data_IF_187392835243
#
_entry.id   IF_187392835243
#
_cell.length_a   1.000
_cell.length_b   1.000
_cell.length_c   1.000
_cell.angle_alpha   90.00
_cell.angle_beta   90.00
_cell.angle_gamma   90.00
#
_symmetry.space_group_name_H-M   'P 1'
#
loop_
_entity.id
_entity.type
_entity.pdbx_description
1 polymer ?
#
# COMPACT_ATOMS: atom_id res chain seq x y z
N UNK A 1 -12.21 -12.11 15.45
CA UNK A 1 -11.61 -11.93 14.46
C UNK A 1 -12.09 -11.35 12.98
N UNK A 2 -13.17 -12.20 12.39
CA UNK A 2 -13.60 -11.17 11.51
C UNK A 2 -14.33 -9.64 11.31
N UNK A 3 -14.86 -9.47 12.36
CA UNK A 3 -15.35 -8.13 12.64
C UNK A 3 -14.18 -7.75 12.52
N UNK A 4 -13.51 -7.89 13.09
CA UNK A 4 -12.11 -6.71 13.38
C UNK A 4 -11.57 -6.40 12.40
N UNK A 5 -10.93 -7.17 11.74
CA UNK A 5 -10.08 -6.76 10.28
C UNK A 5 -11.11 -6.23 9.50
N UNK A 6 -12.37 -6.43 9.23
CA UNK A 6 -12.99 -5.55 8.30
C UNK A 6 -14.03 -4.13 8.51
N UNK A 7 -13.71 -3.74 10.35
CA UNK A 7 -14.11 -2.62 10.65
C UNK A 7 -13.04 -1.95 11.75
N UNK A 8 -11.63 -2.37 11.39
CA UNK A 8 -10.90 -1.50 12.44
C UNK A 8 -10.25 -0.19 11.18
N UNK A 9 -9.96 0.50 11.45
CA UNK A 9 -9.53 1.71 11.15
C UNK A 9 -8.21 2.03 10.40
N UNK A 10 -7.26 0.95 11.45
CA UNK A 10 -5.74 1.19 10.75
C UNK A 10 -5.33 0.02 9.68
N UNK A 11 -4.92 0.96 8.90
CA UNK A 11 -4.33 -0.27 7.48
C UNK A 11 -3.19 -1.48 7.51
N UNK A 12 -2.37 -1.78 8.53
CA UNK A 12 -1.76 -2.92 9.22
C UNK A 12 -2.88 -3.80 10.13
N UNK A 13 -3.12 -4.53 10.11
CA UNK A 13 -4.22 -5.32 10.91
C UNK A 13 -3.81 -6.96 11.25
N UNK A 14 -2.84 -7.07 12.32
CA UNK A 14 -2.40 -8.04 13.10
C UNK A 14 -3.60 -8.78 13.53
N UNK A 15 -3.66 -10.35 13.54
CA UNK A 15 -4.63 -11.40 14.32
C UNK A 15 -3.83 -12.47 14.99
N UNK A 16 -3.57 -12.54 16.02
CA UNK A 16 -2.63 -13.24 16.66
C UNK A 16 -0.81 -13.03 16.63
N UNK A 17 -0.69 -12.04 16.16
CA UNK A 17 0.81 -11.53 16.33
C UNK A 17 1.11 -10.18 16.95
N UNK A 18 2.01 -10.06 17.46
CA UNK A 18 2.85 -9.12 18.17
C UNK A 18 3.08 -8.09 17.18
N UNK A 19 3.51 -8.10 15.98
CA UNK A 19 4.21 -7.24 14.93
C UNK A 19 2.84 -7.52 13.73
N UNK A 20 2.51 -6.17 13.62
CA UNK A 20 1.44 -6.49 12.08
C UNK A 20 2.63 -6.00 10.62
N UNK A 21 3.48 -6.67 11.19
CA UNK A 21 4.94 -5.89 9.41
C UNK A 21 4.56 -7.35 8.41
N UNK A 22 4.04 -6.86 7.30
CA UNK A 22 4.29 -7.35 6.02
C UNK A 22 5.20 -7.41 5.73
N UNK A 23 5.66 -8.77 4.68
CA UNK A 23 6.64 -9.27 4.03
C UNK A 23 6.93 -7.94 2.66
N UNK A 24 8.13 -7.84 2.55
CA UNK A 24 8.79 -6.99 1.77
C UNK A 24 7.51 -6.92 0.28
N UNK A 25 7.07 -8.14 -0.42
CA UNK A 25 6.24 -7.48 -1.28
C UNK A 25 5.17 -7.54 -1.01
N UNK A 26 4.31 -6.89 -0.15
CA UNK A 26 2.99 -5.98 0.66
C UNK A 26 3.50 -4.93 0.72
N UNK A 27 2.57 -4.30 0.43
CA UNK A 27 2.31 -2.69 0.78
C UNK A 27 2.67 -2.69 2.02
N UNK A 28 3.52 -1.52 2.64
CA UNK A 28 3.69 -0.83 3.98
C UNK A 28 3.07 0.43 4.49
N UNK A 29 2.37 0.52 5.04
CA UNK A 29 2.25 2.03 5.85
C UNK A 29 1.04 1.66 6.72
N UNK A 30 0.46 3.36 6.91
CA UNK A 30 -0.31 3.59 8.14
C UNK A 30 -1.70 4.39 7.39
N UNK A 31 -2.85 4.29 8.21
CA UNK A 31 -3.99 5.06 7.97
C UNK A 31 -3.84 6.54 8.74
N UNK A 32 -4.86 7.46 8.83
CA UNK A 32 -4.80 8.82 9.25
C UNK A 32 -3.72 9.79 9.57
N UNK A 33 -3.33 10.03 10.60
CA UNK A 33 -1.82 10.51 10.97
C UNK A 33 -0.52 9.46 10.99
N UNK A 34 -0.84 8.77 10.56
CA UNK A 34 0.48 7.51 10.89
C UNK A 34 0.87 7.13 10.01
N UNK A 35 0.58 7.77 8.12
CA UNK A 35 1.42 7.78 6.94
C UNK A 35 0.65 9.22 6.35
N UNK A 36 1.59 10.13 5.63
CA UNK A 36 1.28 11.19 4.15
C UNK A 36 1.91 10.75 3.22
N UNK A 37 0.62 10.43 2.26
CA UNK A 37 0.51 10.10 1.18
C UNK A 37 -0.10 9.35 0.77
N UNK A 38 -0.32 9.20 -0.39
CA UNK A 38 -1.55 8.32 -0.78
C UNK A 38 -0.62 6.59 -1.57
N UNK A 39 0.48 6.83 -1.90
CA UNK A 39 1.60 5.24 -2.37
C UNK A 39 1.93 4.75 -0.88
N UNK A 40 1.98 3.61 -0.80
CA UNK A 40 2.77 2.75 0.56
C UNK A 40 4.58 2.44 -0.26
N UNK A 41 4.88 2.53 1.41
CA UNK A 41 6.45 2.26 0.63
C UNK A 41 6.93 1.03 0.32
N UNK A 42 6.34 -0.13 0.05
CA UNK A 42 6.65 -1.61 0.05
C UNK A 42 5.97 -1.85 -1.37
N UNK A 43 6.02 -3.76 -1.63
CA UNK A 43 5.48 -4.05 -2.81
C UNK A 43 5.36 -3.62 -3.57
N UNK A 44 4.12 -3.44 -4.92
CA UNK A 44 4.23 -3.07 -6.19
C UNK A 44 3.58 -1.32 -5.82
N UNK A 45 3.50 -0.95 -5.15
CA UNK A 45 2.68 0.20 -4.68
C UNK A 45 4.26 1.28 -5.15
N UNK A 46 5.33 0.94 -4.34
CA UNK A 46 6.87 1.87 -4.47
C UNK A 46 7.12 1.73 -5.40
N UNK A 47 6.82 1.21 -6.76
CA UNK A 47 7.08 1.37 -8.26
C UNK A 47 6.55 3.03 -8.62
N UNK A 48 5.46 3.02 -8.17
CA UNK A 48 4.09 4.18 -8.86
C UNK A 48 4.96 5.56 -7.90
N UNK A 49 5.46 5.01 -6.74
CA UNK A 49 6.10 6.36 -6.26
C UNK A 49 7.72 6.61 -6.95
N UNK A 50 8.54 5.63 -7.58
CA UNK A 50 10.17 5.81 -7.92
C UNK A 50 9.20 6.16 -9.77
N UNK A 51 8.83 5.42 -10.12
CA UNK A 51 8.66 6.20 -11.31
C UNK A 51 7.34 6.57 -11.81
N UNK A 52 7.29 7.04 -13.38
CA UNK A 52 6.22 7.81 -13.74
C UNK A 52 5.73 7.09 -15.00
N UNK A 53 4.17 7.46 -14.64
CA UNK A 53 3.25 6.64 -15.96
C UNK A 53 3.61 7.84 -17.30
N UNK A 54 4.31 7.22 -18.21
CA UNK A 54 4.40 7.42 -19.57
C UNK A 54 3.23 6.72 -20.73
N UNK A 55 2.41 7.88 -20.71
CA UNK A 55 1.46 6.95 -22.58
C UNK A 55 2.27 7.83 -24.01
N UNK A 56 2.58 6.98 -24.80
CA UNK A 56 2.87 7.28 -25.64
C UNK A 56 1.74 7.11 -26.83
N UNK A 57 1.52 8.25 -27.71
CA UNK A 57 0.53 7.84 -29.28
C UNK A 57 1.30 8.08 -30.29
N UNK A 58 1.23 7.46 -30.76
CA UNK A 58 1.79 7.05 -32.65
C UNK A 58 0.64 7.30 -33.73
N UNK A 59 1.11 7.56 -34.74
CA UNK A 59 -0.31 7.63 -35.66
C UNK A 59 0.70 7.82 -36.98
N UNK A 60 0.87 6.61 -38.11
CA UNK A 60 1.31 6.73 -38.96
C UNK A 60 0.35 6.54 -40.07
N UNK A 61 0.70 7.09 -41.70
CA UNK A 61 -0.15 7.47 -42.68
C UNK A 61 0.24 6.86 -43.85
#
# INVERSE_FOLDING_TARGET
>A
ARKFKYEALPSMVGINIGVAAPMSFFPFGGSGNSMFGDIKAHGQEIFQFFTDTKVVMERWF
#
